data_IF_581205472367
#
_entry.id   IF_581205472367
#
_cell.length_a   1.000
_cell.length_b   1.000
_cell.length_c   1.000
_cell.angle_alpha   90.00
_cell.angle_beta   90.00
_cell.angle_gamma   90.00
#
_symmetry.space_group_name_H-M   'P 1'
#
loop_
_entity.id
_entity.type
_entity.pdbx_description
1 polymer ?
#
# COMPACT_ATOMS: atom_id res chain seq x y z
N UNK A 1 16.59 -6.24 17.26
CA UNK A 1 15.27 -5.95 16.82
C UNK A 1 15.27 -6.68 15.37
N UNK A 2 16.13 -6.93 14.71
CA UNK A 2 15.98 -7.77 12.92
C UNK A 2 16.03 -9.18 13.43
N UNK A 3 16.77 -9.53 14.33
CA UNK A 3 16.72 -11.25 15.03
C UNK A 3 15.36 -11.35 15.54
N UNK A 4 14.71 -10.14 16.02
CA UNK A 4 13.53 -10.32 16.91
C UNK A 4 12.72 -10.35 16.07
N UNK A 5 11.96 -9.64 14.87
CA UNK A 5 11.33 -9.76 13.62
C UNK A 5 11.60 -11.07 13.08
N UNK A 6 12.92 -11.48 12.46
CA UNK A 6 13.29 -12.79 11.74
C UNK A 6 12.45 -14.27 12.48
N UNK A 7 12.48 -13.89 14.02
CA UNK A 7 12.02 -15.29 14.80
C UNK A 7 10.63 -15.09 14.79
N UNK A 8 9.98 -13.89 14.63
CA UNK A 8 8.71 -13.68 14.58
C UNK A 8 8.15 -14.45 13.49
N UNK A 9 8.70 -14.30 12.05
CA UNK A 9 8.50 -14.62 10.70
C UNK A 9 8.51 -16.59 10.61
N UNK A 10 9.61 -16.77 11.59
CA UNK A 10 9.91 -18.57 11.61
C UNK A 10 8.56 -18.98 12.46
N UNK A 11 8.42 -18.75 13.06
CA UNK A 11 7.24 -18.79 14.17
C UNK A 11 5.77 -18.36 14.05
N UNK A 12 5.95 -17.56 12.63
CA UNK A 12 4.57 -16.82 12.55
C UNK A 12 2.90 -18.00 12.65
N UNK A 13 3.42 -19.50 11.89
CA UNK A 13 2.61 -20.56 11.87
C UNK A 13 1.72 -21.10 13.16
N UNK A 14 2.88 -20.99 14.09
CA UNK A 14 2.78 -21.29 15.61
C UNK A 14 1.55 -20.40 15.98
N UNK A 15 1.21 -19.66 15.82
CA UNK A 15 -0.02 -18.42 16.19
C UNK A 15 -1.22 -18.88 15.71
N UNK A 16 -2.60 -18.69 16.34
CA UNK A 16 -3.20 -18.86 16.32
C UNK A 16 -3.91 -17.97 15.09
N UNK A 17 -4.58 -17.80 13.83
CA UNK A 17 -4.93 -17.24 12.42
C UNK A 17 -6.31 -17.21 13.00
N UNK A 18 -6.35 -15.97 14.01
CA UNK A 18 -7.96 -15.59 14.44
C UNK A 18 -7.83 -15.26 16.12
N UNK A 19 -7.78 -13.95 16.12
CA UNK A 19 -8.11 -13.93 17.43
C UNK A 19 -9.34 -14.45 18.63
N UNK A 20 -9.12 -15.56 18.72
CA UNK A 20 -9.91 -16.31 19.82
C UNK A 20 -10.53 -15.25 20.95
N UNK A 21 -9.79 -14.41 21.47
CA UNK A 21 -10.26 -12.77 21.94
C UNK A 21 -11.83 -12.74 21.34
N UNK A 22 -12.71 -13.12 22.12
CA UNK A 22 -14.10 -12.41 22.33
C UNK A 22 -13.40 -10.54 21.97
N UNK A 23 -14.63 -10.01 21.43
CA UNK A 23 -14.73 -8.21 21.23
C UNK A 23 -14.65 -7.79 22.73
N UNK A 24 -14.01 -8.25 23.81
CA UNK A 24 -13.30 -7.51 24.85
C UNK A 24 -12.42 -7.35 24.42
N UNK A 25 -11.93 -6.46 23.95
CA UNK A 25 -10.44 -5.38 24.11
C UNK A 25 -10.38 -5.20 25.91
N UNK A 26 -9.79 -6.31 26.76
CA UNK A 26 -9.43 -6.22 27.81
C UNK A 26 -7.71 -6.43 26.73
N UNK A 27 -7.06 -5.77 26.18
CA UNK A 27 -5.63 -5.52 26.30
C UNK A 27 -5.54 -6.11 27.89
N UNK A 28 -5.17 -6.75 27.99
CA UNK A 28 -3.90 -6.99 29.46
C UNK A 28 -3.11 -6.33 28.92
N UNK A 29 -2.85 -4.75 28.79
CA UNK A 29 -2.06 -3.58 29.25
C UNK A 29 -2.41 -3.18 30.70
N UNK A 30 -2.03 -4.09 31.64
CA UNK A 30 -2.46 -3.66 33.24
C UNK A 30 -2.63 -1.82 33.56
N UNK A 31 -3.78 -2.11 33.92
CA UNK A 31 -4.16 -0.69 34.28
C UNK A 31 -2.84 -0.03 34.93
N UNK A 32 -2.65 -0.80 35.55
CA UNK A 32 -1.01 -0.38 36.58
C UNK A 32 0.34 -0.25 35.54
N UNK A 33 0.01 -0.26 34.29
CA UNK A 33 1.36 0.50 32.89
C UNK A 33 1.19 1.99 33.04
N UNK A 34 1.66 2.64 34.69
CA UNK A 34 1.51 4.22 34.74
C UNK A 34 2.18 4.44 33.30
N UNK A 35 2.14 5.96 33.16
CA UNK A 35 2.94 6.73 32.25
C UNK A 35 4.07 6.30 32.36
N UNK A 36 4.81 6.27 31.53
CA UNK A 36 6.42 5.52 32.08
C UNK A 36 7.04 6.84 33.00
N UNK A 37 7.85 6.03 33.94
CA UNK A 37 8.16 7.31 35.26
C UNK A 37 8.95 7.59 34.26
N UNK A 38 9.41 8.52 34.84
CA UNK A 38 11.05 9.81 34.40
C UNK A 38 12.38 9.19 34.35
N UNK A 39 12.56 7.56 34.48
CA UNK A 39 13.18 6.90 34.06
C UNK A 39 12.87 6.00 32.72
N UNK A 40 13.84 5.97 31.94
CA UNK A 40 14.23 5.31 30.45
C UNK A 40 13.43 3.83 30.57
N UNK A 41 12.70 2.99 30.08
CA UNK A 41 12.33 1.58 30.05
C UNK A 41 14.00 0.97 29.17
N UNK A 42 14.71 0.17 29.66
CA UNK A 42 15.55 -0.82 28.24
C UNK A 42 14.80 -1.05 27.18
N UNK A 43 15.03 -1.55 25.88
CA UNK A 43 14.50 -2.09 25.02
C UNK A 43 14.30 -3.13 24.81
N UNK A 44 15.00 -3.90 25.75
CA UNK A 44 14.69 -5.57 25.73
C UNK A 44 13.51 -5.76 26.90
N UNK A 45 13.12 -5.12 27.76
CA UNK A 45 11.68 -5.12 29.15
C UNK A 45 10.37 -4.48 27.58
N UNK A 46 10.61 -3.74 26.82
CA UNK A 46 9.79 -3.41 26.20
C UNK A 46 9.37 -4.52 24.99
N UNK A 47 10.28 -5.20 24.42
CA UNK A 47 10.45 -6.23 23.73
C UNK A 47 9.84 -7.73 24.14
N UNK A 48 9.96 -7.92 25.46
CA UNK A 48 9.53 -8.81 26.08
C UNK A 48 7.84 -8.87 26.54
N UNK A 49 7.56 -7.41 26.49
CA UNK A 49 5.75 -6.57 26.59
C UNK A 49 5.40 -7.16 25.39
N UNK A 50 5.93 -6.51 24.15
CA UNK A 50 5.32 -7.01 22.81
C UNK A 50 4.93 -8.71 22.81
N UNK A 51 6.16 -9.42 23.16
CA UNK A 51 5.70 -11.30 23.12
C UNK A 51 4.91 -11.40 24.33
N UNK A 52 4.65 -11.30 24.97
CA UNK A 52 4.15 -11.45 25.76
C UNK A 52 2.79 -11.15 25.80
N UNK A 53 2.16 -9.63 25.70
CA UNK A 53 0.91 -9.15 25.51
C UNK A 53 0.56 -8.24 23.92
N UNK A 54 1.38 -8.17 23.25
CA UNK A 54 0.85 -7.86 21.81
C UNK A 54 0.66 -8.72 20.88
N UNK A 55 1.37 -10.01 20.52
CA UNK A 55 1.61 -11.15 19.85
C UNK A 55 0.31 -11.88 20.03
N UNK A 56 -0.32 -12.15 20.99
CA UNK A 56 -0.57 -13.40 21.38
C UNK A 56 -2.35 -12.31 21.08
N UNK A 57 -2.52 -11.05 21.09
CA UNK A 57 -3.71 -10.31 20.72
C UNK A 57 -3.79 -10.22 19.53
N UNK A 58 -2.85 -10.17 18.58
CA UNK A 58 -2.95 -9.86 17.19
C UNK A 58 -3.37 -10.79 16.13
N UNK A 59 -4.15 -9.99 15.33
CA UNK A 59 -4.27 -10.95 13.72
C UNK A 59 -2.96 -11.24 13.08
N UNK A 60 -2.70 -12.17 13.23
CA UNK A 60 -1.08 -12.55 12.36
C UNK A 60 -1.77 -12.58 10.42
N UNK A 61 -1.58 -11.23 10.21
CA UNK A 61 -1.84 -11.06 8.63
C UNK A 61 -0.65 -11.87 7.43
N UNK A 62 0.49 -12.11 8.21
CA UNK A 62 1.86 -12.59 7.31
C UNK A 62 1.50 -14.25 7.23
N UNK A 63 0.90 -14.69 8.27
CA UNK A 63 0.53 -16.48 8.52
C UNK A 63 -0.06 -17.06 7.24
N UNK A 64 0.70 -18.12 6.81
CA UNK A 64 0.69 -18.71 5.78
C UNK A 64 -0.80 -19.50 5.80
N UNK A 65 -1.53 -19.19 7.10
CA UNK A 65 -2.85 -19.89 7.26
C UNK A 65 -3.70 -18.67 7.58
N UNK A 66 -3.50 -17.37 6.89
CA UNK A 66 -4.20 -16.27 7.17
C UNK A 66 -5.13 -16.41 5.33
N UNK A 67 -6.19 -16.47 5.45
CA UNK A 67 -6.80 -16.26 4.11
C UNK A 67 -8.16 -14.53 4.15
N UNK A 68 -8.48 -14.24 5.68
CA UNK A 68 -9.09 -13.17 5.34
C UNK A 68 -9.13 -12.04 4.04
N UNK A 69 -9.65 -11.30 3.57
CA UNK A 69 -9.57 -10.03 3.14
C UNK A 69 -9.03 -9.96 1.79
N UNK A 70 -7.89 -9.39 1.81
CA UNK A 70 -7.03 -9.15 1.10
C UNK A 70 -5.71 -9.38 1.56
N UNK A 71 -4.52 -10.22 0.77
CA UNK A 71 -3.37 -10.46 1.66
C UNK A 71 -2.43 -9.53 1.77
N UNK A 72 -1.87 -8.80 3.00
CA UNK A 72 -1.16 -7.74 2.89
C UNK A 72 0.18 -8.05 2.36
N UNK A 73 0.37 -8.80 1.04
CA UNK A 73 1.68 -8.87 0.79
C UNK A 73 3.27 -8.32 1.12
N UNK A 74 4.38 -8.80 1.37
CA UNK A 74 5.49 -8.17 1.92
C UNK A 74 6.62 -9.36 1.06
N UNK A 75 7.71 -8.35 0.96
CA UNK A 75 9.12 -9.02 0.61
C UNK A 75 10.37 -8.41 1.96
N UNK A 76 11.68 -8.89 1.78
CA UNK A 76 12.80 -8.51 2.27
C UNK A 76 13.27 -6.80 1.46
N UNK A 77 13.16 -6.94 0.04
CA UNK A 77 13.11 -5.81 -0.51
C UNK A 77 12.66 -4.27 -0.20
N UNK A 78 11.31 -4.62 0.26
CA UNK A 78 10.28 -3.67 0.90
C UNK A 78 10.45 -3.29 1.98
N UNK A 79 10.81 -4.21 3.00
CA UNK A 79 11.28 -3.94 4.19
C UNK A 79 12.33 -3.19 4.47
N UNK A 80 13.77 -3.35 3.36
CA UNK A 80 14.81 -2.40 3.69
C UNK A 80 14.62 -1.29 2.83
N UNK A 81 13.67 -0.76 2.16
CA UNK A 81 13.16 0.22 1.25
C UNK A 81 12.57 1.05 2.76
N UNK A 82 11.57 0.30 3.33
CA UNK A 82 11.00 1.23 4.45
C UNK A 82 12.09 1.76 5.72
N UNK A 83 12.97 0.77 5.58
CA UNK A 83 14.12 1.14 7.09
C UNK A 83 15.17 2.21 6.63
N UNK A 84 15.00 2.53 4.93
CA UNK A 84 16.34 3.43 4.48
C UNK A 84 15.17 4.87 4.56
N UNK A 85 13.90 4.70 3.95
CA UNK A 85 12.98 5.94 3.98
C UNK A 85 12.93 6.14 5.75
N UNK A 86 12.56 5.45 6.32
CA UNK A 86 12.90 5.93 7.69
C UNK A 86 13.92 6.26 8.65
N UNK A 87 14.97 5.75 8.07
CA UNK A 87 16.20 6.40 8.48
C UNK A 87 16.66 7.60 7.96
N UNK A 88 16.52 7.75 6.82
CA UNK A 88 16.54 9.67 6.07
C UNK A 88 15.25 10.55 6.42
N UNK A 89 14.21 10.06 7.15
CA UNK A 89 13.37 11.05 7.68
C UNK A 89 13.12 12.08 6.55
N UNK A 90 13.03 12.15 5.10
CA UNK A 90 13.26 13.38 4.53
C UNK A 90 11.66 13.86 3.99
N UNK A 91 11.25 14.82 4.78
CA UNK A 91 9.79 15.29 4.08
C UNK A 91 9.95 16.04 2.70
N UNK A 92 8.56 15.51 2.01
CA UNK A 92 8.41 15.61 0.83
C UNK A 92 7.25 16.36 -0.09
N UNK A 93 7.02 17.66 0.82
CA UNK A 93 6.44 18.49 0.37
C UNK A 93 6.49 19.06 -1.09
N UNK A 94 7.81 19.30 -1.47
CA UNK A 94 8.12 20.05 -2.72
C UNK A 94 9.29 19.79 -3.08
N UNK A 95 9.76 19.67 -4.70
CA UNK A 95 11.04 18.94 -4.98
C UNK A 95 12.59 19.49 -4.71
N UNK A 96 12.32 20.54 -3.92
CA UNK A 96 13.89 21.38 -3.47
C UNK A 96 14.06 20.47 -1.76
N UNK A 97 13.58 19.77 -1.53
CA UNK A 97 12.97 19.37 0.55
C UNK A 97 13.81 17.95 -0.18
N UNK A 98 13.61 16.93 -1.08
CA UNK A 98 14.40 15.84 -1.69
C UNK A 98 14.49 15.52 -3.20
N UNK A 99 15.27 16.25 -3.72
CA UNK A 99 14.81 16.12 -5.34
C UNK A 99 14.99 14.93 -5.63
N UNK A 100 16.09 13.73 -5.20
CA UNK A 100 16.30 12.61 -5.48
C UNK A 100 14.91 11.94 -5.05
N UNK A 101 14.41 11.68 -3.87
CA UNK A 101 13.18 11.07 -4.06
C UNK A 101 11.94 11.18 -4.74
N UNK A 102 11.86 12.76 -5.29
CA UNK A 102 10.71 13.38 -6.30
C UNK A 102 11.15 12.74 -7.58
N UNK A 103 11.97 12.68 -7.76
CA UNK A 103 12.45 12.25 -9.19
C UNK A 103 12.50 10.54 -8.96
N UNK A 104 12.98 9.90 -8.40
CA UNK A 104 13.07 8.76 -7.91
C UNK A 104 10.92 7.70 -8.53
N UNK A 105 10.23 9.00 -7.60
CA UNK A 105 8.95 8.67 -7.50
C UNK A 105 8.15 8.27 -9.12
N UNK A 106 8.61 9.84 -9.87
CA UNK A 106 8.03 10.03 -10.92
C UNK A 106 8.66 9.06 -12.09
N UNK A 107 10.26 9.42 -12.39
CA UNK A 107 10.41 8.78 -13.67
C UNK A 107 10.93 7.17 -13.66
N UNK A 108 11.45 6.93 -12.27
CA UNK A 108 11.64 5.51 -12.33
C UNK A 108 10.66 4.79 -11.58
N UNK A 109 9.92 5.19 -10.80
CA UNK A 109 8.74 3.53 -10.25
C UNK A 109 8.10 3.96 -11.15
N UNK A 110 7.31 5.47 -10.77
CA UNK A 110 5.29 5.28 -11.44
C UNK A 110 5.71 4.77 -13.31
N UNK A 111 6.70 5.61 -14.15
CA UNK A 111 7.16 5.03 -15.42
C UNK A 111 6.78 3.56 -15.64
N UNK A 112 7.82 3.27 -14.75
CA UNK A 112 8.36 1.67 -14.78
C UNK A 112 6.98 1.07 -14.58
N UNK A 113 6.40 1.17 -13.59
CA UNK A 113 5.12 0.70 -13.62
C UNK A 113 4.62 0.65 -14.09
N UNK A 114 4.25 1.67 -15.17
CA UNK A 114 3.27 1.70 -15.82
C UNK A 114 3.44 0.96 -17.06
N UNK A 115 4.92 1.08 -17.35
CA UNK A 115 5.28 0.39 -18.45
C UNK A 115 4.74 -1.13 -18.35
N UNK A 116 5.31 -1.95 -17.10
CA UNK A 116 4.95 -2.70 -16.96
C UNK A 116 3.29 -3.15 -16.98
N UNK A 117 2.76 -2.45 -16.66
CA UNK A 117 1.03 -2.47 -17.18
C UNK A 117 0.98 -1.81 -18.38
N UNK A 118 2.03 -1.73 -19.40
CA UNK A 118 1.15 -1.12 -20.54
C UNK A 118 0.41 -0.85 -20.72
N UNK A 119 0.47 1.08 -19.84
CA UNK A 119 -0.15 1.68 -20.01
C UNK A 119 0.29 2.79 -21.11
N UNK A 120 -1.04 3.73 -21.55
CA UNK A 120 -0.77 4.72 -22.57
C UNK A 120 0.03 5.57 -22.13
N UNK A 121 1.04 6.33 -22.91
CA UNK A 121 2.10 7.52 -22.43
C UNK A 121 1.06 8.55 -21.84
N UNK A 122 -0.15 8.60 -21.83
CA UNK A 122 -0.99 9.68 -21.47
C UNK A 122 -1.09 9.75 -19.88
N UNK A 123 -0.31 7.99 -19.53
CA UNK A 123 -0.45 8.03 -18.04
C UNK A 123 0.75 8.31 -17.50
N UNK A 124 1.82 8.11 -18.28
CA UNK A 124 3.63 8.52 -17.74
C UNK A 124 3.98 10.03 -17.57
N UNK A 125 4.88 10.33 -16.98
CA UNK A 125 5.06 11.41 -16.71
C UNK A 125 6.30 12.22 -17.98
N UNK A 126 7.50 10.85 -18.22
CA UNK A 126 7.68 11.11 -20.14
C UNK A 126 6.46 11.14 -21.17
N UNK A 127 5.35 11.66 -20.92
CA UNK A 127 4.17 11.86 -21.96
C UNK A 127 3.27 12.78 -21.84
N UNK A 128 1.99 12.87 -21.62
CA UNK A 128 1.61 13.57 -21.21
C UNK A 128 0.67 14.25 -20.03
N UNK A 129 0.89 12.67 -18.93
CA UNK A 129 0.31 12.55 -17.99
C UNK A 129 1.37 12.77 -16.30
N UNK A 130 1.13 11.39 -15.46
CA UNK A 130 1.56 10.90 -14.98
C UNK A 130 0.86 10.72 -13.45
N UNK A 131 1.66 10.09 -12.39
CA UNK A 131 1.25 9.31 -11.41
C UNK A 131 1.91 9.72 -9.76
N UNK A 132 1.05 9.82 -8.84
CA UNK A 132 1.53 10.15 -7.95
C UNK A 132 1.10 8.66 -6.66
N UNK A 133 2.24 8.29 -5.73
CA UNK A 133 2.44 7.44 -4.45
C UNK A 133 1.67 8.38 -3.81
N UNK A 134 0.53 7.57 -2.99
CA UNK A 134 -0.55 8.00 -2.46
C UNK A 134 -1.05 7.29 -1.03
N UNK A 135 -0.98 7.98 0.47
CA UNK A 135 -1.43 7.26 1.74
C UNK A 135 -2.94 7.06 1.20
N UNK A 136 -3.07 6.06 2.07
CA UNK A 136 -5.09 5.65 2.65
C UNK A 136 -4.74 6.69 3.85
N UNK A 137 -5.03 7.95 3.23
CA UNK A 137 -6.17 8.41 4.78
C UNK A 137 -7.21 8.89 4.44
N UNK A 138 -7.82 8.94 3.23
CA UNK A 138 -9.14 9.07 2.42
C UNK A 138 -9.41 8.21 1.35
N UNK A 139 -9.72 7.24 0.86
CA UNK A 139 -10.53 6.47 -0.24
C UNK A 139 -9.37 6.88 -1.80
N UNK A 140 -8.31 7.06 -1.77
CA UNK A 140 -6.63 7.27 -2.26
C UNK A 140 -6.02 6.74 -1.98
N UNK A 141 -5.39 5.17 -2.75
CA UNK A 141 -4.21 4.53 -2.94
C UNK A 141 -3.50 5.42 -4.05
N UNK A 142 -2.41 5.44 -4.34
CA UNK A 142 -1.22 5.12 -5.57
C UNK A 142 -2.09 5.59 -7.04
N UNK A 143 -2.00 7.02 -7.50
CA UNK A 143 -3.51 7.10 -8.38
C UNK A 143 -2.26 7.86 -9.31
N UNK A 144 -2.66 7.05 -10.60
CA UNK A 144 -2.41 7.97 -11.76
C UNK A 144 -3.53 8.91 -11.87
N UNK A 145 -2.99 10.45 -12.69
CA UNK A 145 -4.24 11.28 -12.69
C UNK A 145 -3.70 12.01 -13.70
N UNK A 146 -4.68 11.79 -14.44
CA UNK A 146 -5.05 12.73 -15.86
C UNK A 146 -6.39 13.99 -15.27
N UNK A 147 -6.84 14.99 -15.74
CA UNK A 147 -7.19 16.39 -15.11
C UNK A 147 -8.96 16.59 -15.74
N UNK A 148 -9.33 16.73 -14.64
CA UNK A 148 -10.83 17.05 -14.78
C UNK A 148 -11.82 17.13 -14.00
N UNK A 149 -12.70 17.72 -14.15
CA UNK A 149 -13.55 18.37 -12.84
C UNK A 149 -15.45 18.06 -13.11
N UNK A 150 -15.92 17.04 -13.67
CA UNK A 150 -17.05 16.40 -14.14
C UNK A 150 -17.34 15.27 -13.10
N UNK A 151 -18.46 14.72 -13.18
CA UNK A 151 -19.16 13.40 -12.55
C UNK A 151 -18.54 12.31 -12.34
N UNK A 152 -18.20 11.36 -11.23
CA UNK A 152 -17.62 10.58 -11.41
C UNK A 152 -17.75 9.20 -11.38
N UNK A 153 -17.79 7.91 -12.51
CA UNK A 153 -18.06 6.79 -12.42
C UNK A 153 -16.47 6.19 -11.82
N UNK A 154 -16.84 5.19 -10.84
CA UNK A 154 -16.08 4.70 -10.03
C UNK A 154 -16.48 2.87 -10.92
N UNK A 155 -15.52 2.37 -11.39
CA UNK A 155 -15.48 1.15 -12.08
C UNK A 155 -14.37 -0.22 -10.88
N UNK A 156 -14.60 -1.12 -11.06
CA UNK A 156 -13.50 -2.20 -10.77
C UNK A 156 -13.39 -2.57 -12.09
N UNK A 157 -12.34 -3.45 -12.40
CA UNK A 157 -11.49 -3.75 -13.49
C UNK A 157 -12.56 -4.15 -14.68
N UNK A 158 -12.42 -4.49 -15.69
CA UNK A 158 -13.34 -4.18 -16.83
C UNK A 158 -14.37 -3.15 -17.33
N UNK A 159 -13.25 -1.89 -17.53
CA UNK A 159 -14.12 -0.62 -18.10
C UNK A 159 -14.00 -0.22 -19.01
N UNK A 160 -14.84 -1.20 -20.36
CA UNK A 160 -14.21 -0.91 -21.79
C UNK A 160 -15.84 -0.24 -21.89
N UNK A 161 -17.04 -0.80 -21.42
CA UNK A 161 -18.13 -0.92 -21.43
C UNK A 161 -19.06 0.71 -20.78
N UNK A 162 -17.94 0.68 -19.53
CA UNK A 162 -18.31 1.82 -19.30
C UNK A 162 -17.49 3.48 -19.40
N UNK A 163 -16.58 3.18 -19.95
CA UNK A 163 -15.74 4.27 -20.62
C UNK A 163 -16.34 5.15 -21.54
N UNK A 164 -16.95 4.01 -22.60
CA UNK A 164 -17.77 4.69 -23.59
C UNK A 164 -18.83 5.32 -23.72
N UNK A 165 -19.54 4.60 -22.84
CA UNK A 165 -21.05 5.79 -22.27
C UNK A 165 -20.43 6.63 -21.84
N UNK A 166 -19.50 6.64 -20.14
CA UNK A 166 -19.34 7.85 -19.87
C UNK A 166 -17.94 9.00 -20.35
N UNK A 167 -18.17 8.66 -21.46
CA UNK A 167 -17.05 9.54 -22.79
C UNK A 167 -18.24 10.27 -23.48
N UNK A 168 -18.80 9.51 -23.26
CA UNK A 168 -20.54 10.31 -24.80
C UNK A 168 -21.27 11.29 -24.01
N UNK A 169 -21.22 10.80 -22.60
CA UNK A 169 -22.04 11.71 -21.50
C UNK A 169 -20.76 13.26 -21.23
N UNK A 170 -19.37 13.07 -21.11
CA UNK A 170 -17.99 13.69 -20.91
C UNK A 170 -18.03 13.44 -19.75
N UNK A 171 -18.14 12.28 -18.81
CA UNK A 171 -18.10 12.21 -17.48
C UNK A 171 -16.48 11.75 -17.10
N UNK A 172 -15.93 11.47 -15.81
CA UNK A 172 -14.90 10.91 -15.56
C UNK A 172 -15.54 9.58 -15.41
N UNK A 173 -13.87 9.00 -15.87
CA UNK A 173 -14.13 7.13 -15.43
C UNK A 173 -12.80 7.54 -14.39
N UNK A 174 -12.59 6.87 -13.32
CA UNK A 174 -11.93 6.19 -12.15
C UNK A 174 -11.73 4.74 -12.09
N UNK A 175 -10.58 4.15 -12.78
CA UNK A 175 -10.88 2.28 -12.31
C UNK A 175 -9.94 2.34 -10.99
N UNK A 176 -10.95 1.80 -9.87
CA UNK A 176 -10.23 0.66 -9.06
C UNK A 176 -9.97 -0.21 -9.26
N UNK A 177 -8.40 -0.57 -9.56
CA UNK A 177 -7.56 -1.45 -9.51
C UNK A 177 -6.78 -1.56 -7.95
N UNK A 178 -7.51 -1.70 -7.29
CA UNK A 178 -6.20 -1.71 -5.97
C UNK A 178 -5.71 -2.87 -5.63
N UNK A 179 -6.80 -3.96 -5.50
CA UNK A 179 -6.17 -5.48 -5.63
C UNK A 179 -5.48 -6.16 -6.84
N UNK A 180 -6.73 -6.44 -7.84
CA UNK A 180 -6.28 -6.79 -9.21
C UNK A 180 -5.50 -5.99 -9.93
N UNK A 181 -5.14 -5.06 -9.83
CA UNK A 181 -4.69 -4.41 -10.84
C UNK A 181 -2.91 -4.37 -11.08
N UNK A 182 -2.78 -5.13 -9.75
CA UNK A 182 -1.39 -5.75 -9.68
C UNK A 182 -0.87 -6.97 -10.70
N UNK A 183 -1.73 -7.85 -11.04
CA UNK A 183 -1.60 -9.17 -11.77
C UNK A 183 -2.16 -8.98 -13.14
N UNK A 184 -2.42 -7.86 -13.55
CA UNK A 184 -2.56 -7.12 -15.30
C UNK A 184 -0.89 -6.89 -15.53
N UNK A 185 -0.04 -6.94 -14.56
CA UNK A 185 1.45 -6.78 -15.41
C UNK A 185 1.71 -8.39 -16.28
N UNK A 186 0.84 -9.68 -15.57
CA UNK A 186 0.96 -10.72 -15.92
C UNK A 186 0.08 -10.05 -17.76
N UNK A 187 0.69 -11.30 -18.99
CA UNK A 187 0.25 -10.53 -20.30
C UNK A 187 -1.51 -11.33 -20.27
N UNK A 188 -1.78 -12.22 -19.24
CA UNK A 188 -2.67 -13.27 -19.59
C UNK A 188 -4.51 -12.30 -18.87
N UNK A 189 -3.60 -11.85 -17.93
CA UNK A 189 -4.70 -10.81 -17.15
C UNK A 189 -4.49 -9.56 -17.54
N UNK A 190 -4.05 -9.09 -18.44
CA UNK A 190 -3.24 -7.93 -19.02
C UNK A 190 -5.30 -7.18 -20.31
N UNK A 191 -5.83 -8.31 -20.27
CA UNK A 191 -6.86 -7.84 -21.16
C UNK A 191 -8.16 -7.10 -20.18
N UNK A 192 -7.78 -7.21 -18.85
CA UNK A 192 -8.53 -6.25 -17.77
C UNK A 192 -8.24 -4.74 -17.68
N UNK A 193 -7.11 -4.48 -18.51
CA UNK A 193 -6.77 -3.09 -18.80
C UNK A 193 -7.00 -2.58 -20.28
N UNK A 194 -8.12 -3.54 -21.54
CA UNK A 194 -8.45 -3.17 -22.46
C UNK A 194 -9.47 -1.85 -22.29
N UNK A 195 -9.29 -0.86 -23.11
CA UNK A 195 -10.25 0.13 -23.22
C UNK A 195 -9.65 1.25 -21.83
N UNK A 196 -8.21 0.71 -20.95
CA UNK A 196 -7.04 1.85 -20.67
C UNK A 196 -7.29 3.46 -20.75
N UNK A 197 -7.33 3.45 -22.09
CA UNK A 197 -7.16 4.51 -23.01
C UNK A 197 -7.83 5.88 -22.66
N UNK A 198 -8.88 5.32 -22.51
CA UNK A 198 -10.58 6.00 -21.97
C UNK A 198 -10.63 6.24 -21.20
N UNK A 199 -10.14 6.19 -20.07
CA UNK A 199 -9.94 6.25 -18.86
C UNK A 199 -8.98 7.38 -18.32
N UNK A 200 -10.22 8.20 -16.96
CA UNK A 200 -9.20 9.70 -16.55
C UNK A 200 -7.98 9.25 -15.61
N UNK A 201 -8.51 8.15 -14.74
CA UNK A 201 -7.31 8.18 -13.98
C UNK A 201 -7.32 6.70 -13.47
N UNK A 202 -6.45 6.34 -12.80
CA UNK A 202 -6.73 4.47 -11.97
C UNK A 202 -5.56 4.83 -10.82
N UNK A 203 -6.41 3.43 -9.90
CA UNK A 203 -5.44 3.53 -8.84
C UNK A 203 -5.10 1.97 -8.43
N UNK A 204 -3.60 1.58 -8.00
CA UNK A 204 -3.56 0.93 -7.74
C UNK A 204 -2.80 0.33 -6.09
N UNK A 205 -2.54 -0.90 -5.72
CA UNK A 205 -2.30 -0.98 -4.15
C UNK A 205 -1.46 -1.59 -4.21
N UNK A 206 0.20 -1.25 -4.60
CA UNK A 206 0.65 -2.34 -4.65
C UNK A 206 1.36 -3.32 -3.00
N UNK A 207 0.81 -2.88 -1.79
CA UNK A 207 0.61 -2.96 -0.75
C UNK A 207 0.12 -4.63 -0.47
N UNK A 208 -0.67 -4.53 -1.98
CA UNK A 208 -2.10 -5.62 -1.21
C UNK A 208 -1.17 -6.99 -2.29
N UNK A 209 -1.28 -6.91 -3.43
CA UNK A 209 -0.23 -8.07 -4.33
C UNK A 209 0.80 -7.89 -5.15
N UNK A 210 1.32 -6.58 -4.71
CA UNK A 210 3.12 -6.17 -5.68
C UNK A 210 4.16 -6.30 -4.10
N UNK A 211 4.00 -6.70 -3.35
CA UNK A 211 5.13 -7.58 -2.55
C UNK A 211 5.73 -5.92 -1.54
N UNK A 212 4.79 -4.78 -2.12
CA UNK A 212 5.53 -3.66 -1.20
C UNK A 212 5.01 -3.60 0.14
N UNK A 213 5.52 -2.93 1.60
CA UNK A 213 5.20 -3.13 2.95
C UNK A 213 4.09 -1.79 2.78
N UNK A 214 3.25 -2.30 4.21
CA UNK A 214 2.14 -0.89 4.31
C UNK A 214 2.65 0.14 4.99
N UNK A 215 2.70 1.49 4.73
CA UNK A 215 2.33 1.92 3.56
C UNK A 215 2.88 2.31 2.40
N UNK A 216 3.00 1.78 1.10
CA UNK A 216 3.58 2.44 0.13
C UNK A 216 2.91 3.93 0.07
N UNK A 217 3.52 4.87 0.32
CA UNK A 217 3.21 6.22 0.63
C UNK A 217 4.48 7.03 0.78
N UNK A 218 4.24 8.85 0.20
CA UNK A 218 4.64 9.66 0.81
C UNK A 218 4.05 9.99 2.19
N UNK A 219 4.23 10.22 3.10
CA UNK A 219 3.66 11.05 4.18
C UNK A 219 4.01 12.78 3.69
N UNK A 220 2.64 13.30 3.76
CA UNK A 220 2.65 14.45 3.40
C UNK A 220 2.16 15.32 4.54
#
# INVERSE_FOLDING_TARGET
>A
MVDFIADYYKNIETYISGSSLRFNLDISIPASLEPPGTDPNPVDAILKDIQNHMIPGMTHWLSPNFFAFFPATVNIAGFLGEILCTCFNSDGFNWLAPPAATELEMIVVMDWLANMLKLPRTFMFSGSGGGRCHSKYNKRSCSCYSRGSKGQIRTVLEADVAADVANDFGLWVHVDAAYGGSSCICPEFRHHFNGIERVDSLILSPHKWLLTWQKCARSS
#
